data_IF_531479347204
#
_entry.id   IF_531479347204
#
_cell.length_a   1.000
_cell.length_b   1.000
_cell.length_c   1.000
_cell.angle_alpha   90.00
_cell.angle_beta   90.00
_cell.angle_gamma   90.00
#
_symmetry.space_group_name_H-M   'P 1'
#
loop_
_entity.id
_entity.type
_entity.pdbx_description
1 polymer ?
#
# COMPACT_ATOMS: atom_id res chain seq x y z
N UNK A 1 13.90 18.08 2.34
CA UNK A 1 13.51 18.35 3.48
C UNK A 1 13.69 17.01 4.04
N UNK A 2 14.14 16.56 5.05
CA UNK A 2 13.90 16.14 6.31
C UNK A 2 13.47 16.11 7.33
N UNK A 3 12.00 15.63 7.46
CA UNK A 3 11.23 15.30 8.28
C UNK A 3 11.98 15.15 9.68
N UNK A 4 11.83 15.64 10.77
CA UNK A 4 12.67 15.14 11.88
C UNK A 4 12.06 14.37 13.07
N UNK A 5 10.27 14.42 12.73
CA UNK A 5 9.11 13.49 13.74
C UNK A 5 9.07 12.40 12.84
N UNK A 6 8.45 11.19 13.24
CA UNK A 6 7.61 10.12 12.65
C UNK A 6 6.89 9.44 13.72
N UNK A 7 5.36 9.46 13.31
CA UNK A 7 4.65 8.26 14.25
C UNK A 7 4.73 6.90 13.84
N UNK A 8 5.68 6.38 12.77
CA UNK A 8 5.88 4.94 12.48
C UNK A 8 6.89 4.00 13.61
N UNK A 9 6.52 3.19 13.75
CA UNK A 9 7.35 2.25 14.95
C UNK A 9 9.44 2.15 14.53
N UNK A 10 9.64 2.55 13.18
CA UNK A 10 10.59 2.75 13.22
C UNK A 10 10.74 4.37 13.18
N UNK A 11 12.10 4.90 14.07
CA UNK A 11 12.28 6.01 13.94
C UNK A 11 13.13 6.61 12.82
N UNK A 12 13.52 5.68 12.33
CA UNK A 12 14.68 6.28 10.25
C UNK A 12 13.51 6.30 9.62
N UNK A 13 12.26 5.66 9.48
CA UNK A 13 11.46 5.73 8.77
C UNK A 13 10.58 7.81 8.75
N UNK A 14 11.11 8.15 7.88
CA UNK A 14 10.26 9.94 7.93
C UNK A 14 9.30 9.86 6.71
N UNK A 15 9.19 8.78 5.67
CA UNK A 15 8.21 8.45 5.27
C UNK A 15 6.69 9.23 5.19
N UNK A 16 6.42 9.70 4.10
CA UNK A 16 4.67 9.52 4.17
C UNK A 16 4.04 8.78 3.51
N UNK A 17 2.90 8.14 4.13
CA UNK A 17 2.09 7.70 4.02
C UNK A 17 0.61 7.74 4.13
N UNK A 18 -0.02 7.73 2.82
CA UNK A 18 -1.29 8.37 3.30
C UNK A 18 -2.32 7.50 1.83
N UNK A 19 -3.59 7.77 2.69
CA UNK A 19 -4.75 6.62 1.94
C UNK A 19 -6.23 7.90 2.46
N UNK A 20 -6.73 7.85 1.47
CA UNK A 20 -8.29 8.13 1.29
C UNK A 20 -8.87 8.25 3.02
N UNK A 21 -9.35 8.79 3.30
CA UNK A 21 -10.22 8.95 4.72
C UNK A 21 -11.76 7.32 4.29
N UNK A 22 -11.63 6.98 5.26
CA UNK A 22 -12.99 5.87 5.12
C UNK A 22 -14.13 7.00 6.13
N UNK A 23 -15.03 6.70 5.65
CA UNK A 23 -16.09 7.46 6.10
C UNK A 23 -17.31 6.56 6.30
N UNK A 24 -17.90 6.28 7.76
CA UNK A 24 -19.50 5.75 7.85
C UNK A 24 -20.86 6.85 7.77
N UNK A 25 -21.26 6.86 6.93
CA UNK A 25 -22.68 7.79 7.10
C UNK A 25 -21.98 9.44 7.26
N UNK A 26 -21.20 9.47 6.54
CA UNK A 26 -20.35 10.46 6.46
C UNK A 26 -19.74 11.04 7.32
N UNK A 27 -19.18 10.23 8.55
CA UNK A 27 -18.57 10.61 9.79
C UNK A 27 -16.91 9.67 9.19
N UNK A 28 -15.98 10.30 10.01
CA UNK A 28 -14.90 9.55 9.74
C UNK A 28 -14.66 8.62 10.66
N UNK A 29 -14.16 7.79 10.08
CA UNK A 29 -13.21 6.28 10.40
C UNK A 29 -12.42 6.07 10.57
N UNK A 30 -11.48 6.38 11.89
CA UNK A 30 -10.10 5.95 11.68
C UNK A 30 -9.85 4.60 11.61
N UNK A 31 -8.45 4.29 10.88
CA UNK A 31 -7.74 2.98 10.52
C UNK A 31 -7.11 2.49 12.41
N UNK A 32 -7.92 1.83 12.92
CA UNK A 32 -6.95 0.99 13.85
C UNK A 32 -5.70 0.34 14.04
N UNK A 33 -5.11 0.33 12.95
CA UNK A 33 -3.74 -0.19 12.38
C UNK A 33 -3.52 -0.08 10.81
N UNK A 34 -1.99 0.78 10.89
CA UNK A 34 -2.13 1.11 8.91
C UNK A 34 -0.48 0.33 9.32
N UNK A 35 -0.44 -1.22 8.62
CA UNK A 35 0.92 -1.87 8.65
C UNK A 35 1.54 -1.24 7.32
N UNK A 36 2.71 -0.65 7.06
CA UNK A 36 3.18 -1.11 6.03
C UNK A 36 4.63 -1.86 5.63
N UNK A 37 4.03 -3.01 4.79
CA UNK A 37 5.31 -4.03 4.78
C UNK A 37 6.21 -3.43 3.41
N UNK A 38 7.57 -3.25 3.41
CA UNK A 38 8.79 -3.36 2.73
C UNK A 38 8.96 -4.91 2.08
N UNK A 39 8.67 -4.92 0.92
CA UNK A 39 8.85 -6.22 0.10
C UNK A 39 9.26 -6.42 -0.99
N UNK A 40 9.54 -8.04 -2.03
CA UNK A 40 9.65 -7.85 -3.54
C UNK A 40 8.49 -8.80 -3.84
N UNK A 41 7.80 -8.12 -4.58
CA UNK A 41 6.78 -9.50 -5.91
C UNK A 41 7.96 -9.68 -7.32
N UNK A 42 8.87 -9.23 -7.23
CA UNK A 42 10.11 -9.91 -8.40
C UNK A 42 10.86 -11.00 -8.25
N UNK A 43 10.62 -12.01 -9.15
CA UNK A 43 11.05 -13.21 -9.38
C UNK A 43 12.84 -13.55 -8.57
N UNK A 44 13.24 -12.12 -8.74
CA UNK A 44 14.75 -12.22 -8.00
C UNK A 44 15.00 -10.71 -7.02
N UNK A 45 14.70 -11.10 -5.57
CA UNK A 45 14.77 -10.02 -4.94
C UNK A 45 16.01 -9.50 -4.59
N UNK A 46 17.53 -10.50 -5.42
CA UNK A 46 18.55 -10.12 -4.57
C UNK A 46 19.36 -8.55 -5.12
N UNK A 47 18.88 -8.36 -6.23
CA UNK A 47 18.82 -7.12 -7.27
C UNK A 47 17.52 -5.78 -6.61
N UNK A 48 16.88 -6.10 -5.62
CA UNK A 48 16.69 -4.67 -5.27
C UNK A 48 17.58 -3.78 -4.65
N UNK A 49 17.08 -2.67 -5.19
CA UNK A 49 17.87 -1.30 -4.72
C UNK A 49 17.40 -0.54 -3.60
N UNK A 50 17.85 -0.12 -2.28
CA UNK A 50 17.23 1.41 -1.77
C UNK A 50 16.21 1.94 -2.66
N UNK A 51 15.00 2.45 -2.28
CA UNK A 51 14.69 3.41 -3.38
C UNK A 51 15.19 4.83 -2.81
N UNK A 52 15.39 5.93 -3.73
CA UNK A 52 16.57 6.57 -3.72
C UNK A 52 15.52 8.14 -2.43
N UNK A 53 16.34 8.72 -2.09
CA UNK A 53 15.43 9.88 -1.11
C UNK A 53 14.66 11.15 -1.63
N UNK A 54 13.40 11.12 -1.95
CA UNK A 54 12.68 12.29 -2.69
C UNK A 54 11.68 11.19 -3.29
N UNK A 55 11.81 10.47 -3.67
CA UNK A 55 10.84 9.13 -4.49
C UNK A 55 9.62 9.36 -3.80
N UNK A 56 8.41 9.80 -4.69
CA UNK A 56 7.06 9.82 -4.20
C UNK A 56 6.42 8.85 -5.52
N UNK A 57 4.97 7.99 -5.11
CA UNK A 57 4.45 7.67 -6.20
C UNK A 57 2.76 6.91 -5.50
N UNK A 58 2.00 6.73 -6.67
CA UNK A 58 0.71 6.76 -6.28
C UNK A 58 0.08 5.72 -6.72
N UNK A 59 -0.62 4.40 -6.14
CA UNK A 59 -1.25 3.47 -6.54
C UNK A 59 -2.45 3.56 -5.97
N UNK A 60 -3.25 3.03 -7.37
CA UNK A 60 -5.06 2.91 -7.80
C UNK A 60 -5.04 4.27 -8.53
N UNK A 61 -6.86 4.76 -8.34
CA UNK A 61 -6.75 6.06 -8.94
C UNK A 61 -8.46 6.81 -8.17
N UNK A 62 -7.82 7.65 -7.78
CA UNK A 62 -9.06 8.68 -7.31
C UNK A 62 -10.04 9.04 -7.86
N UNK A 63 -9.92 9.06 -8.68
CA UNK A 63 -11.01 9.60 -10.01
C UNK A 63 -11.97 8.55 -9.91
N UNK A 64 -11.57 7.20 -9.84
CA UNK A 64 -12.11 6.36 -10.36
C UNK A 64 -14.00 5.96 -9.33
N UNK A 65 -14.89 6.17 -10.20
CA UNK A 65 -16.15 5.97 -9.00
C UNK A 65 -16.72 4.51 -9.73
N UNK A 66 -16.81 3.73 -10.78
CA UNK A 66 -17.34 2.36 -11.17
C UNK A 66 -15.63 1.45 -11.29
N UNK A 67 -16.78 0.35 -11.14
CA UNK A 67 -16.03 -1.06 -11.12
C UNK A 67 -14.81 -0.51 -12.48
N UNK A 68 -13.84 -1.39 -12.76
CA UNK A 68 -13.17 -1.40 -14.37
C UNK A 68 -13.91 -2.84 -14.88
N UNK A 69 -13.80 -3.08 -16.54
CA UNK A 69 -14.17 -3.81 -16.93
C UNK A 69 -14.01 -5.32 -16.77
N UNK A 70 -13.09 -5.01 -16.28
CA UNK A 70 -11.84 -6.70 -15.16
C UNK A 70 -12.48 -7.22 -14.33
N UNK A 71 -13.53 -6.08 -13.69
CA UNK A 71 -14.26 -7.04 -12.69
C UNK A 71 -13.48 -7.40 -11.33
N UNK A 72 -12.17 -6.88 -11.22
CA UNK A 72 -11.37 -6.78 -10.38
C UNK A 72 -11.47 -6.84 -8.83
N UNK A 73 -12.74 -6.02 -8.51
CA UNK A 73 -13.62 -5.64 -7.63
C UNK A 73 -13.44 -5.12 -6.61
N UNK A 74 -14.11 -4.90 -5.85
CA UNK A 74 -13.72 -4.12 -4.43
C UNK A 74 -12.64 -4.64 -3.48
N UNK A 75 -11.71 -4.58 -3.31
CA UNK A 75 -10.37 -5.30 -2.84
C UNK A 75 -10.76 -4.89 -0.86
N UNK A 76 -11.52 -4.68 -0.80
CA UNK A 76 -11.73 -4.99 1.15
C UNK A 76 -12.26 -6.79 1.82
N UNK A 77 -11.81 -6.65 2.35
CA UNK A 77 -12.69 -7.85 2.75
C UNK A 77 -12.48 -7.92 4.59
N UNK A 78 -13.00 -8.96 5.06
CA UNK A 78 -13.15 -9.32 6.47
C UNK A 78 -12.04 -9.97 7.25
N UNK A 79 -11.28 -9.68 7.96
CA UNK A 79 -10.00 -11.01 8.91
C UNK A 79 -10.67 -10.44 9.80
N UNK A 80 -10.12 -12.25 10.62
CA UNK A 80 -10.87 -12.31 11.86
C UNK A 80 -11.65 -13.86 11.79
N UNK A 81 -12.10 -13.85 12.72
CA UNK A 81 -12.98 -15.26 12.87
C UNK A 81 -13.93 -15.15 12.24
N UNK A 82 -14.52 -16.04 11.52
CA UNK A 82 -15.97 -16.17 11.18
C UNK A 82 -15.85 -14.91 9.32
N UNK A 83 -15.42 -14.23 8.87
CA UNK A 83 -15.10 -13.92 7.78
C UNK A 83 -15.83 -12.67 7.62
N UNK A 84 -16.30 -12.59 6.16
CA UNK A 84 -17.07 -11.68 5.66
C UNK A 84 -18.75 -13.11 6.04
N UNK A 85 -19.67 -12.41 6.18
CA UNK A 85 -21.30 -12.61 6.81
C UNK A 85 -21.94 -12.12 5.76
N UNK A 86 -21.90 -11.26 5.09
CA UNK A 86 -22.59 -10.48 4.08
C UNK A 86 -22.03 -9.16 2.96
N UNK A 87 -22.81 -8.97 2.80
CA UNK A 87 -22.60 -7.78 1.92
C UNK A 87 -23.39 -6.85 1.65
N UNK A 88 -22.70 -5.47 1.52
CA UNK A 88 -24.00 -3.97 1.39
C UNK A 88 -24.93 -4.20 0.32
N UNK A 89 -25.97 -3.39 0.42
CA UNK A 89 -26.84 -3.69 -0.48
C UNK A 89 -26.46 -3.42 -2.48
N UNK A 90 -25.29 -2.38 -2.58
CA UNK A 90 -24.74 -1.98 -3.27
C UNK A 90 -23.13 -2.98 -3.78
N UNK A 91 -23.22 -4.44 -3.42
CA UNK A 91 -22.41 -5.13 -3.47
C UNK A 91 -21.09 -4.25 -2.75
N UNK A 92 -20.50 -3.77 -2.72
CA UNK A 92 -18.76 -2.95 -2.29
C UNK A 92 -18.37 -3.15 -1.60
N UNK A 93 -19.24 -3.59 -0.29
CA UNK A 93 -18.14 -3.56 1.26
C UNK A 93 -18.67 -4.57 1.46
N UNK A 94 -18.09 -5.39 2.31
CA UNK A 94 -18.20 -6.83 3.19
C UNK A 94 -18.43 -6.11 4.81
N UNK A 95 -19.74 -7.33 4.86
CA UNK A 95 -19.81 -6.86 6.61
C UNK A 95 -19.42 -8.18 7.14
N UNK A 96 -18.57 -7.90 7.95
CA UNK A 96 -17.87 -8.47 8.73
C UNK A 96 -18.73 -9.66 10.23
N UNK A 97 -18.01 -10.49 10.42
CA UNK A 97 -19.01 -10.82 11.40
C UNK A 97 -17.87 -10.17 13.20
N UNK A 98 -18.65 -10.53 14.23
CA UNK A 98 -18.40 -10.15 15.12
C UNK A 98 -17.34 -9.98 15.54
N UNK A 99 -16.27 -10.55 15.11
CA UNK A 99 -14.93 -11.04 15.45
C UNK A 99 -13.97 -11.07 14.32
N UNK A 100 -14.60 -10.15 13.26
CA UNK A 100 -13.51 -10.09 12.13
C UNK A 100 -13.61 -8.09 11.95
N UNK A 101 -12.90 -7.91 11.09
CA UNK A 101 -12.83 -6.47 11.33
C UNK A 101 -12.64 -6.02 9.81
N UNK A 102 -12.83 -5.04 8.79
CA UNK A 102 -12.94 -4.62 7.77
C UNK A 102 -11.49 -4.16 7.53
N UNK A 103 -10.57 -4.80 6.52
CA UNK A 103 -9.30 -4.70 5.93
C UNK A 103 -8.98 -4.42 4.47
N UNK A 104 -8.17 -3.57 4.30
CA UNK A 104 -8.22 -3.34 2.93
C UNK A 104 -6.18 -3.27 2.69
N UNK A 105 -5.66 -4.02 1.80
CA UNK A 105 -4.44 -3.74 1.24
C UNK A 105 -4.74 -2.78 -0.05
N UNK A 106 -2.99 -1.93 0.06
CA UNK A 106 -2.76 -0.98 -1.42
C UNK A 106 -1.29 -2.03 -1.80
N UNK A 107 -0.98 -2.21 -2.97
CA UNK A 107 0.28 -2.27 -3.18
C UNK A 107 0.94 -1.34 -4.07
N UNK A 108 2.02 -1.04 -4.11
CA UNK A 108 2.99 -0.16 -5.15
C UNK A 108 3.88 -0.69 -5.87
N UNK A 109 3.80 -0.17 -6.71
CA UNK A 109 4.87 -0.73 -7.88
C UNK A 109 6.10 -0.98 -7.38
N UNK A 110 6.91 -2.15 -8.44
CA UNK A 110 8.20 -2.77 -7.80
C UNK A 110 9.61 -2.52 -8.95
N UNK A 111 8.91 -1.71 -9.84
CA UNK A 111 10.10 -1.57 -11.00
C UNK A 111 10.03 0.04 -10.77
N UNK A 112 11.19 0.86 -11.17
CA UNK A 112 11.27 2.35 -11.41
C UNK A 112 12.04 2.72 -12.69
N UNK A 113 12.14 3.79 -13.18
CA UNK A 113 12.78 3.88 -14.26
C UNK A 113 14.35 4.42 -14.20
N UNK A 114 15.08 4.63 -12.81
CA UNK A 114 16.40 5.00 -12.87
C UNK A 114 16.73 6.29 -12.95
N UNK A 115 15.81 7.34 -13.21
CA UNK A 115 15.96 8.57 -13.60
C UNK A 115 15.08 9.54 -12.80
N UNK A 116 13.82 9.37 -12.33
CA UNK A 116 12.79 10.81 -12.20
C UNK A 116 12.42 9.94 -10.59
N UNK A 117 12.56 10.77 -9.79
CA UNK A 117 12.43 10.83 -8.41
C UNK A 117 10.29 10.85 -8.31
N UNK A 118 9.69 11.88 -9.26
CA UNK A 118 8.08 11.81 -9.35
C UNK A 118 8.29 12.09 -11.17
N UNK A 119 6.67 11.78 -11.46
CA UNK A 119 6.31 12.39 -12.60
C UNK A 119 4.90 13.12 -12.84
N UNK A 120 4.31 14.02 -13.52
CA UNK A 120 3.39 14.71 -13.06
C UNK A 120 1.98 14.10 -12.91
N UNK A 121 1.82 13.04 -12.99
CA UNK A 121 1.03 11.98 -12.99
C UNK A 121 0.76 10.81 -11.08
N UNK A 122 2.23 11.17 -10.87
CA UNK A 122 3.06 10.51 -10.12
C UNK A 122 3.16 8.96 -10.25
N UNK A 123 2.97 8.84 -11.19
CA UNK A 123 2.90 6.94 -11.45
C UNK A 123 3.90 6.79 -12.75
N UNK A 124 3.90 7.45 -14.08
CA UNK A 124 4.65 7.14 -14.94
C UNK A 124 6.08 6.85 -15.06
N UNK A 125 6.61 6.96 -13.45
CA UNK A 125 8.36 6.71 -13.75
C UNK A 125 8.42 5.46 -12.74
N UNK A 126 7.05 5.08 -12.69
CA UNK A 126 7.17 3.53 -11.56
C UNK A 126 6.39 2.94 -12.58
N UNK A 127 6.46 1.40 -13.07
CA UNK A 127 6.15 0.32 -13.43
C UNK A 127 5.84 -1.30 -12.42
N UNK A 128 4.82 -2.24 -12.70
CA UNK A 128 4.77 -3.57 -11.91
C UNK A 128 5.85 -4.32 -12.92
N UNK A 129 6.42 -5.02 -12.13
CA UNK A 129 6.86 -6.47 -12.67
C UNK A 129 6.54 -7.06 -14.09
N UNK A 130 7.20 -7.10 -14.98
CA UNK A 130 6.72 -8.32 -16.22
C UNK A 130 5.92 -9.53 -15.69
N UNK A 131 4.97 -10.59 -16.52
CA UNK A 131 4.91 -11.88 -16.29
C UNK A 131 5.43 -12.54 -16.15
N UNK A 132 6.93 -12.29 -16.48
CA UNK A 132 8.33 -13.07 -15.93
C UNK A 132 8.70 -13.06 -14.53
N UNK A 133 8.27 -12.16 -13.80
CA UNK A 133 8.77 -11.11 -12.31
C UNK A 133 9.83 -10.20 -12.81
N UNK A 134 10.30 -9.81 -13.70
CA UNK A 134 11.23 -9.10 -14.13
C UNK A 134 10.90 -7.69 -14.38
N UNK A 135 11.66 -7.07 -13.91
CA UNK A 135 11.62 -5.08 -14.26
C UNK A 135 11.80 -5.18 -15.88
N UNK A 136 10.13 -4.29 -16.39
CA UNK A 136 10.41 -4.34 -17.89
C UNK A 136 11.82 -3.19 -18.04
N UNK A 137 12.03 -3.44 -18.99
CA UNK A 137 13.60 -2.35 -20.05
C UNK A 137 12.91 -1.20 -20.16
N UNK A 138 11.56 -0.51 -19.71
CA UNK A 138 11.76 0.97 -19.35
C UNK A 138 11.53 1.15 -17.67
N UNK A 139 11.76 0.27 -17.30
CA UNK A 139 11.53 0.37 -16.20
C UNK A 139 12.83 0.05 -14.99
N UNK A 140 14.21 -0.13 -15.44
CA UNK A 140 15.17 -1.70 -15.50
C UNK A 140 15.77 -1.39 -13.69
N UNK A 141 15.10 -0.46 -13.04
CA UNK A 141 15.35 -0.72 -11.45
C UNK A 141 14.49 -1.29 -10.65
N UNK A 142 14.72 -2.55 -10.40
CA UNK A 142 14.13 -3.22 -9.25
C UNK A 142 14.33 -2.29 -7.70
N UNK A 143 12.96 -2.16 -7.54
CA UNK A 143 12.57 -1.70 -5.61
C UNK A 143 11.81 -1.88 -4.97
N UNK A 144 11.73 -1.71 -3.08
CA UNK A 144 10.74 -2.56 -2.65
C UNK A 144 9.37 -2.54 -3.14
N UNK A 145 8.89 -3.33 -3.37
CA UNK A 145 7.30 -3.45 -3.36
C UNK A 145 6.58 -3.09 -2.00
N UNK A 146 6.25 -1.66 -2.02
CA UNK A 146 5.26 -1.69 -1.07
C UNK A 146 4.41 -1.42 -0.95
N UNK A 147 3.42 -2.22 0.50
CA UNK A 147 2.19 -2.13 0.51
C UNK A 147 1.50 -1.61 1.78
N UNK A 148 0.73 -1.24 1.56
CA UNK A 148 -0.18 -0.90 2.94
C UNK A 148 -1.54 -1.89 3.55
N UNK A 149 -1.66 -2.32 4.74
CA UNK A 149 -2.41 -3.27 5.07
C UNK A 149 -3.27 -2.35 6.22
N UNK A 150 -4.43 -1.90 5.84
CA UNK A 150 -5.18 -1.36 6.81
C UNK A 150 -6.57 -1.42 7.73
N UNK A 151 -6.62 -1.52 8.59
CA UNK A 151 -7.78 -2.09 9.36
C UNK A 151 -8.68 -1.34 9.83
N UNK A 152 -9.53 -1.35 9.93
CA UNK A 152 -10.34 -0.93 10.28
C UNK A 152 -11.14 -1.06 11.37
N UNK A 153 -11.80 -0.65 12.66
CA UNK A 153 -12.58 -0.71 13.56
C UNK A 153 -14.12 -1.35 13.45
N UNK A 154 -14.41 -1.81 12.05
CA UNK A 154 -16.05 -2.16 11.41
C UNK A 154 -15.94 -3.81 11.03
N UNK A 155 -17.31 -3.57 11.97
CA UNK A 155 -17.49 -5.18 11.86
C UNK A 155 -18.97 -5.13 11.24
N UNK A 156 -19.99 -5.61 11.96
CA UNK A 156 -21.15 -6.05 11.69
C UNK A 156 -22.19 -5.11 10.86
N UNK A 157 -21.45 -4.02 10.68
CA UNK A 157 -22.42 -3.34 10.03
C UNK A 157 -21.28 -2.21 9.26
N UNK A 158 -21.41 -2.51 8.01
CA UNK A 158 -20.92 -1.92 6.66
C UNK A 158 -21.54 -0.68 6.08
N UNK A 159 -22.64 -0.51 6.48
CA UNK A 159 -23.92 0.36 5.53
C UNK A 159 -23.40 1.52 5.48
N UNK A 160 -23.22 2.49 4.59
CA UNK A 160 -23.33 3.68 4.08
C UNK A 160 -21.85 4.00 4.58
N UNK A 161 -20.73 3.38 4.08
CA UNK A 161 -19.24 3.46 4.04
C UNK A 161 -19.23 4.25 2.67
N UNK A 162 -18.20 5.04 3.08
CA UNK A 162 -17.79 5.74 1.45
C UNK A 162 -16.43 6.23 2.06
N UNK A 163 -15.33 6.29 0.75
CA UNK A 163 -14.04 7.07 0.94
C UNK A 163 -14.16 8.72 0.76
N UNK A 164 -13.28 9.37 1.63
CA UNK A 164 -13.40 10.63 0.99
C UNK A 164 -13.05 11.26 -0.44
N UNK A 165 -12.92 10.31 -1.51
CA UNK A 165 -12.70 9.99 -2.44
C UNK A 165 -13.81 9.65 -3.43
N UNK A 166 -15.25 9.86 -2.71
CA UNK A 166 -16.16 8.67 -3.30
C UNK A 166 -16.48 7.70 -2.68
N UNK A 167 -16.68 6.43 -4.32
CA UNK A 167 -16.78 5.00 -4.01
C UNK A 167 -16.07 4.57 -3.46
N UNK A 168 -15.88 3.21 -3.22
CA UNK A 168 -14.93 1.94 -3.10
C UNK A 168 -13.25 1.86 -3.81
N UNK A 169 -13.67 2.11 -5.70
CA UNK A 169 -13.29 2.35 -6.62
C UNK A 169 -12.10 3.42 -6.52
N UNK A 170 -12.53 4.25 -5.86
CA UNK A 170 -11.33 5.23 -5.60
C UNK A 170 -9.94 4.90 -4.94
N UNK A 171 -10.45 4.01 -4.13
CA UNK A 171 -9.32 3.67 -3.29
C UNK A 171 -7.76 3.90 -4.12
N UNK A 172 -7.04 4.41 -3.73
CA UNK A 172 -5.29 5.17 -3.43
C UNK A 172 -4.70 4.85 -2.70
N UNK A 173 -3.12 4.92 -2.91
CA UNK A 173 -2.81 5.67 -1.85
C UNK A 173 -1.26 6.30 -2.50
N UNK A 174 -0.52 6.80 -1.67
CA UNK A 174 0.29 7.61 -1.77
C UNK A 174 1.17 7.55 -0.80
N UNK A 175 2.47 7.74 -1.73
CA UNK A 175 3.57 7.19 -0.69
C UNK A 175 4.89 8.06 -1.24
N UNK A 176 5.62 8.79 -0.10
CA UNK A 176 6.86 9.79 0.00
C UNK A 176 7.83 9.71 0.49
N UNK A 177 9.36 8.56 -0.07
CA UNK A 177 10.06 8.24 0.73
C UNK A 177 10.99 8.99 0.91
N UNK A 178 10.92 9.29 2.84
CA UNK A 178 12.19 10.34 3.39
C UNK A 178 12.84 9.01 4.33
N UNK A 179 12.95 8.24 4.27
CA UNK A 179 14.17 6.79 4.80
C UNK A 179 15.33 7.85 5.10
N UNK A 180 16.12 7.63 6.07
CA UNK A 180 17.31 7.45 6.52
C UNK A 180 18.17 6.70 5.56
N UNK A 181 19.02 6.80 5.07
CA UNK A 181 20.02 6.29 3.42
C UNK A 181 20.06 5.07 4.19
N UNK A 182 20.69 5.05 5.05
CA UNK A 182 21.66 3.73 5.53
C UNK A 182 20.82 2.42 6.16
N UNK A 183 20.02 2.91 7.36
CA UNK A 183 18.63 2.06 7.66
C UNK A 183 17.52 1.24 6.41
N UNK A 184 17.73 2.25 5.32
CA UNK A 184 16.81 1.62 4.31
C UNK A 184 17.34 0.41 3.34
N UNK A 185 18.85 1.21 3.06
CA UNK A 185 19.79 0.09 2.51
C UNK A 185 19.88 -1.05 3.27
N UNK A 186 20.31 -1.01 4.72
CA UNK A 186 20.58 -2.41 5.15
C UNK A 186 19.28 -3.16 5.33
N UNK A 187 18.32 -2.25 5.25
CA UNK A 187 16.61 -3.35 5.32
C UNK A 187 16.40 -3.62 4.11
N UNK A 188 16.65 -3.09 3.14
CA UNK A 188 17.12 -3.90 1.49
C UNK A 188 17.96 -4.65 1.63
N UNK A 189 19.09 -5.08 1.77
CA UNK A 189 20.58 -5.58 2.23
C UNK A 189 20.37 -6.77 2.84
N UNK A 190 19.63 -6.78 3.66
CA UNK A 190 19.56 -7.97 4.78
C UNK A 190 18.39 -8.62 4.64
N UNK A 191 17.11 -8.10 4.33
CA UNK A 191 15.84 -8.55 4.40
C UNK A 191 15.50 -9.22 2.74
N UNK A 192 15.84 -7.73 1.82
CA UNK A 192 14.70 -8.12 0.75
C UNK A 192 15.77 -8.69 -0.12
N UNK A 193 17.25 -8.64 -0.22
CA UNK A 193 17.54 -9.39 -0.90
C UNK A 193 18.47 -10.93 -0.78
N UNK A 194 17.66 -10.92 1.04
CA UNK A 194 18.15 -12.29 1.24
C UNK A 194 16.79 -13.33 0.99
N UNK A 195 15.44 -12.77 0.72
CA UNK A 195 14.62 -12.97 0.63
C UNK A 195 13.82 -13.60 1.98
N UNK A 196 13.95 -12.82 3.01
CA UNK A 196 13.66 -13.40 4.05
C UNK A 196 12.83 -12.35 4.83
N UNK A 197 11.50 -12.63 5.74
CA UNK A 197 11.04 -11.86 6.28
C UNK A 197 12.02 -11.34 7.91
N UNK A 198 11.68 -10.43 8.11
CA UNK A 198 12.38 -9.46 9.32
C UNK A 198 11.11 -8.73 10.18
N UNK A 199 11.67 -8.57 11.00
CA UNK A 199 11.20 -7.77 12.31
C UNK A 199 11.20 -6.11 11.76
N UNK A 200 10.37 -5.23 12.52
CA UNK A 200 9.87 -3.59 12.14
C UNK A 200 11.18 -3.04 12.03
N UNK A 201 12.44 -3.59 12.72
CA UNK A 201 13.62 -3.10 12.58
C UNK A 201 14.70 -3.21 11.44
N UNK A 202 14.06 -4.28 10.87
CA UNK A 202 15.09 -4.81 10.19
C UNK A 202 15.69 -6.26 10.35
N UNK A 203 15.90 -6.58 11.47
CA UNK A 203 16.58 -7.88 12.16
C UNK A 203 15.51 -9.23 11.50
N UNK A 204 16.35 -9.83 11.74
CA UNK A 204 15.85 -11.66 11.72
C UNK A 204 14.58 -11.86 12.45
#
# INVERSE_FOLDING_TARGET
>A
MRATATSCNVADDHSAYWIPTLLQKGKVVDPKEVTVYYGSRLKDPSKTQPFPPGLRMITGDARKQTDTPDKQGNHFWCAGIGGETGRTADGLFPVCAKTAELVRQVTFFDCWDGKHLDSPDHKAHMAMGDHTGACPKSHPVPVPSVSFVIAYPLSTNTNGITLSSGTSFSMHADFFNAWEDSPLAARVRNCLNQGVKCNSQGNF
#
